data_IF_787422559620
#
_entry.id   IF_787422559620
#
_cell.length_a   1.000
_cell.length_b   1.000
_cell.length_c   1.000
_cell.angle_alpha   90.00
_cell.angle_beta   90.00
_cell.angle_gamma   90.00
#
_symmetry.space_group_name_H-M   'P 1'
#
loop_
_entity.id
_entity.type
_entity.pdbx_description
1 polymer ?
#
# COMPACT_ATOMS: atom_id res chain seq x y z
N UNK A 1 -10.87 -2.31 31.94
CA UNK A 1 -10.06 -1.73 31.15
C UNK A 1 -10.72 -0.47 29.56
N UNK A 2 -10.45 0.74 29.73
CA UNK A 2 -11.93 1.64 28.90
C UNK A 2 -11.58 1.32 27.49
N UNK A 3 -13.17 0.82 27.42
CA UNK A 3 -13.66 0.64 26.32
C UNK A 3 -12.83 1.35 24.75
N UNK A 4 -12.80 2.57 24.57
CA UNK A 4 -11.79 3.18 24.04
C UNK A 4 -10.46 2.60 23.40
N UNK A 5 -10.18 1.82 24.11
CA UNK A 5 -8.09 1.40 24.43
C UNK A 5 -8.89 -0.17 23.24
N UNK A 6 -9.87 -0.76 23.23
CA UNK A 6 -10.16 -1.96 22.60
C UNK A 6 -10.64 -1.79 20.93
N UNK A 7 -11.24 -0.48 20.85
CA UNK A 7 -11.73 0.46 19.67
C UNK A 7 -10.26 0.49 19.19
N UNK A 8 -9.19 0.98 19.88
CA UNK A 8 -8.18 1.93 19.29
C UNK A 8 -7.13 0.52 18.45
N UNK A 9 -7.03 -0.34 19.38
CA UNK A 9 -6.41 -1.62 18.85
C UNK A 9 -6.99 -2.14 17.80
N UNK A 10 -8.68 -2.40 17.82
CA UNK A 10 -9.06 -3.07 16.40
C UNK A 10 -8.77 -2.06 15.29
N UNK A 11 -9.07 -0.76 15.33
CA UNK A 11 -8.57 0.28 14.28
C UNK A 11 -6.73 -0.16 13.79
N UNK A 12 -6.03 -0.45 14.78
CA UNK A 12 -4.48 -0.39 14.42
C UNK A 12 -4.49 -1.72 13.71
N UNK A 13 -5.35 -2.95 14.03
CA UNK A 13 -5.42 -4.34 13.02
C UNK A 13 -6.01 -4.04 11.61
N UNK A 14 -7.15 -3.39 11.89
CA UNK A 14 -7.64 -3.03 10.06
C UNK A 14 -6.58 -2.30 9.53
N UNK A 15 -5.83 -1.00 10.14
CA UNK A 15 -5.07 -0.40 9.23
C UNK A 15 -4.02 -1.39 8.53
N UNK A 16 -3.58 -2.21 9.46
CA UNK A 16 -2.03 -3.43 9.24
C UNK A 16 -2.41 -4.00 8.10
N UNK A 17 -3.76 -4.60 8.42
CA UNK A 17 -4.93 -5.65 7.44
C UNK A 17 -4.95 -4.79 5.91
N UNK A 18 -5.39 -3.72 6.12
CA UNK A 18 -5.14 -2.40 4.57
C UNK A 18 -4.09 -2.21 3.97
N UNK A 19 -2.68 -2.75 4.81
CA UNK A 19 -1.72 -2.30 4.11
C UNK A 19 -1.05 -3.29 3.95
N UNK A 20 -0.90 -4.53 4.38
CA UNK A 20 -1.14 -6.03 3.72
C UNK A 20 -1.93 -6.30 2.08
N UNK A 21 -3.00 -5.92 2.61
CA UNK A 21 -3.95 -5.93 1.32
C UNK A 21 -3.34 -5.16 0.53
N UNK A 22 -2.60 -4.06 0.28
CA UNK A 22 -2.33 -3.01 -0.68
C UNK A 22 -1.08 -3.48 -1.13
N UNK A 23 -0.11 -4.00 -0.41
CA UNK A 23 0.95 -4.49 -0.83
C UNK A 23 0.65 -5.75 -1.56
N UNK A 24 -0.20 -6.80 -1.39
CA UNK A 24 -0.31 -7.75 -2.23
C UNK A 24 -1.37 -7.71 -3.54
N UNK A 25 -2.41 -6.52 -3.43
CA UNK A 25 -2.78 -6.09 -4.82
C UNK A 25 -1.90 -5.66 -5.65
N UNK A 26 -0.97 -4.74 -5.19
CA UNK A 26 0.60 -3.97 -5.92
C UNK A 26 1.25 -5.46 -6.62
N UNK A 27 1.34 -6.03 -5.85
CA UNK A 27 2.20 -7.36 -6.15
C UNK A 27 1.72 -8.23 -7.08
N UNK A 28 0.16 -8.63 -7.24
CA UNK A 28 -0.16 -9.81 -7.68
C UNK A 28 -1.20 -8.92 -9.03
N UNK A 29 -1.61 -7.70 -8.52
CA UNK A 29 -2.61 -7.39 -9.72
C UNK A 29 -2.02 -6.27 -10.64
N UNK A 30 -1.62 -5.20 -10.28
CA UNK A 30 -0.86 -4.06 -11.15
C UNK A 30 0.71 -4.55 -11.57
N UNK A 31 1.14 -5.74 -11.08
CA UNK A 31 2.54 -5.84 -12.26
C UNK A 31 2.16 -6.43 -13.00
N UNK A 32 1.22 -7.59 -13.33
CA UNK A 32 1.09 -8.37 -14.62
C UNK A 32 0.36 -7.18 -15.70
N UNK A 33 -0.72 -6.82 -14.52
CA UNK A 33 -1.33 -5.37 -15.62
C UNK A 33 -0.37 -4.02 -16.25
N UNK A 34 0.76 -3.78 -15.39
CA UNK A 34 1.75 -2.82 -16.02
C UNK A 34 2.98 -3.47 -16.78
N UNK A 35 3.45 -4.80 -16.67
CA UNK A 35 4.09 -5.23 -17.62
C UNK A 35 3.55 -6.30 -18.55
N UNK A 36 2.13 -6.52 -19.18
CA UNK A 36 1.69 -6.88 -20.32
C UNK A 36 0.39 -6.35 -20.72
N UNK A 37 1.00 -4.91 -21.02
CA UNK A 37 0.45 -4.26 -21.90
C UNK A 37 0.23 -4.39 -22.79
N UNK A 38 0.45 -5.01 -23.47
CA UNK A 38 0.62 -5.54 -24.90
C UNK A 38 -0.69 -6.46 -25.16
N UNK A 39 -1.12 -7.09 -23.63
CA UNK A 39 -1.98 -7.95 -24.06
C UNK A 39 -3.58 -6.99 -23.85
N UNK A 40 -3.66 -5.36 -23.47
CA UNK A 40 -4.97 -4.38 -23.17
C UNK A 40 -4.72 -3.37 -23.96
N UNK A 41 -3.27 -3.13 -24.28
CA UNK A 41 -3.21 -1.84 -25.94
C UNK A 41 -3.62 -2.60 -27.22
N UNK A 42 -3.02 -3.89 -27.45
CA UNK A 42 -3.28 -4.79 -28.94
C UNK A 42 -2.24 -4.57 -30.13
N UNK A 43 -0.84 -3.39 -29.36
CA UNK A 43 0.04 -3.26 -30.17
C UNK A 43 1.42 -2.75 -28.88
N UNK A 44 2.92 -2.97 -29.61
CA UNK A 44 3.65 -2.88 -29.08
C UNK A 44 3.86 -1.23 -28.89
N UNK A 45 3.00 -0.44 -28.36
CA UNK A 45 2.96 0.69 -28.22
C UNK A 45 4.19 1.42 -26.46
N UNK A 46 4.34 0.36 -25.77
CA UNK A 46 5.26 0.49 -24.92
C UNK A 46 6.50 -0.41 -24.81
N UNK A 47 7.95 0.11 -24.50
CA UNK A 47 8.90 -0.69 -24.73
C UNK A 47 8.74 -1.23 -23.04
N UNK A 48 9.44 -2.55 -22.52
CA UNK A 48 9.74 -3.19 -21.16
C UNK A 48 10.33 -2.09 -20.20
N UNK A 49 10.96 -1.09 -20.84
CA UNK A 49 11.52 -0.25 -19.88
C UNK A 49 10.79 0.87 -19.54
N UNK A 50 9.59 1.26 -20.25
CA UNK A 50 8.66 2.58 -20.05
C UNK A 50 7.58 1.68 -19.44
N UNK A 51 6.97 0.32 -18.95
CA UNK A 51 6.33 -0.05 -18.30
C UNK A 51 7.24 -0.50 -16.68
N UNK A 52 8.46 -0.35 -16.96
CA UNK A 52 8.92 -0.19 -15.71
C UNK A 52 9.05 1.03 -14.68
N UNK A 53 8.98 1.93 -15.93
CA UNK A 53 9.06 3.26 -15.23
C UNK A 53 7.70 3.62 -14.62
N UNK A 54 6.39 3.27 -15.51
CA UNK A 54 5.16 3.14 -14.93
C UNK A 54 4.86 2.15 -13.29
N UNK A 55 5.55 1.38 -13.09
CA UNK A 55 5.32 0.51 -11.93
C UNK A 55 6.77 0.99 -10.96
N UNK A 56 7.45 1.79 -11.40
CA UNK A 56 7.67 2.57 -10.42
C UNK A 56 7.12 3.70 -10.04
N UNK A 57 6.61 4.27 -10.45
CA UNK A 57 5.67 5.09 -10.43
C UNK A 57 4.58 4.89 -8.93
N UNK A 58 3.71 3.81 -9.67
CA UNK A 58 2.92 2.96 -8.74
C UNK A 58 3.50 2.75 -7.62
N UNK A 59 4.54 2.45 -7.26
CA UNK A 59 5.12 1.65 -6.29
C UNK A 59 5.73 2.97 -5.00
N UNK A 60 6.10 4.40 -6.03
CA UNK A 60 6.11 5.63 -5.15
C UNK A 60 4.67 5.48 -4.25
N UNK A 61 3.89 6.34 -5.04
CA UNK A 61 2.52 6.35 -4.47
C UNK A 61 1.90 5.19 -3.74
N UNK A 62 2.29 3.95 -4.07
CA UNK A 62 1.77 3.20 -2.94
C UNK A 62 2.97 3.12 -1.74
N UNK A 63 3.83 4.18 -1.37
CA UNK A 63 5.12 3.94 -0.95
C UNK A 63 4.41 5.22 0.21
N UNK A 64 4.05 6.42 -0.30
CA UNK A 64 3.00 7.62 0.36
C UNK A 64 2.18 7.01 1.36
N UNK A 65 1.31 6.09 0.57
CA UNK A 65 0.28 5.25 1.55
C UNK A 65 1.20 4.73 2.95
N UNK A 66 2.09 4.13 2.46
CA UNK A 66 2.80 3.35 3.73
C UNK A 66 3.11 4.37 4.58
N UNK A 67 4.07 5.25 4.00
CA UNK A 67 4.86 6.31 4.89
C UNK A 67 3.59 7.33 6.00
N UNK A 68 2.26 7.11 5.75
CA UNK A 68 0.86 7.90 6.32
C UNK A 68 0.67 6.88 7.28
N UNK A 69 1.02 5.64 7.06
CA UNK A 69 0.20 4.38 8.10
C UNK A 69 1.56 4.61 9.05
N UNK A 70 2.37 4.70 8.43
CA UNK A 70 3.80 4.35 9.69
C UNK A 70 3.76 5.58 10.50
N UNK A 71 3.26 6.96 10.24
CA UNK A 71 3.09 7.84 10.74
C UNK A 71 1.81 7.80 11.68
N UNK A 72 0.90 6.97 11.61
CA UNK A 72 -0.32 6.86 12.27
C UNK A 72 -0.13 5.63 13.36
N UNK A 73 0.65 4.78 13.12
CA UNK A 73 1.05 3.74 13.40
C UNK A 73 2.00 4.36 15.11
N UNK A 74 2.91 5.42 14.89
CA UNK A 74 3.65 6.09 15.58
C UNK A 74 3.49 6.98 16.61
N UNK A 75 1.94 7.26 16.02
CA UNK A 75 0.94 8.40 16.95
C UNK A 75 0.22 7.16 17.89
N UNK A 76 -0.53 5.81 17.39
CA UNK A 76 -0.97 5.46 18.39
C UNK A 76 0.23 4.44 19.12
N UNK A 77 1.04 4.30 18.88
CA UNK A 77 1.82 3.26 19.90
C UNK A 77 2.29 4.53 20.35
N UNK A 78 2.88 5.42 20.14
CA UNK A 78 3.87 6.46 21.07
C UNK A 78 2.37 7.44 22.11
N UNK A 79 1.49 7.41 22.02
CA UNK A 79 -0.06 8.01 22.99
C UNK A 79 -0.18 6.26 23.80
N UNK A 80 0.46 5.02 23.76
CA UNK A 80 0.01 4.06 24.33
C UNK A 80 1.53 4.08 25.25
N UNK A 81 2.32 4.26 24.71
CA UNK A 81 3.51 3.78 25.39
C UNK A 81 3.74 5.51 26.53
N UNK A 82 3.20 6.54 26.46
CA UNK A 82 3.10 7.70 26.68
C UNK A 82 1.70 7.41 28.18
N UNK A 83 0.59 6.22 28.36
CA UNK A 83 0.05 6.32 29.38
C UNK A 83 0.38 4.95 30.58
#
# INVERSE_FOLDING_TARGET
MKKYFKIATMAYLILLGVMLGAGLYAGIVVAPVTFHTQQWLGSDVLSRYEEGLIMTENFLRLSYLVDVVLVAIFLYEGYKYKK
#
